data_IF_857375464063
#
_entry.id   IF_857375464063
#
_cell.length_a   1.000
_cell.length_b   1.000
_cell.length_c   1.000
_cell.angle_alpha   90.00
_cell.angle_beta   90.00
_cell.angle_gamma   90.00
#
_symmetry.space_group_name_H-M   'P 1'
#
loop_
_entity.id
_entity.type
_entity.pdbx_description
1 polymer ?
#
# COMPACT_ATOMS: atom_id res chain seq x y z
N UNK A 1 9.27 15.78 -8.61
CA UNK A 1 8.09 15.78 -8.28
C UNK A 1 8.14 14.54 -6.81
N UNK A 2 7.03 14.36 -6.16
CA UNK A 2 7.01 13.86 -5.38
C UNK A 2 6.31 12.66 -5.13
N UNK A 3 6.52 11.85 -5.89
CA UNK A 3 5.01 10.40 -6.48
C UNK A 3 4.55 9.91 -5.19
N UNK A 4 3.55 10.29 -4.07
CA UNK A 4 2.79 9.68 -3.65
C UNK A 4 2.66 8.31 -3.63
N UNK A 5 2.69 7.98 -4.81
CA UNK A 5 2.17 6.08 -5.02
C UNK A 5 3.39 5.95 -5.00
N UNK A 6 4.85 5.94 -5.01
CA UNK A 6 6.13 5.53 -4.82
C UNK A 6 6.03 5.22 -3.47
N UNK A 7 5.35 5.60 -2.01
CA UNK A 7 5.51 5.78 -0.95
C UNK A 7 4.43 4.36 -0.41
N UNK A 8 5.16 3.62 0.43
CA UNK A 8 4.56 2.47 1.09
C UNK A 8 3.40 2.88 2.27
N UNK A 9 3.65 4.18 2.84
CA UNK A 9 2.81 5.00 3.86
C UNK A 9 1.30 5.18 2.57
N UNK A 10 1.38 5.86 1.91
CA UNK A 10 0.25 6.16 0.67
C UNK A 10 -0.66 4.89 0.90
N UNK A 11 0.01 3.90 0.15
CA UNK A 11 -0.71 2.34 0.41
C UNK A 11 -1.47 1.87 1.86
N UNK A 12 -0.74 1.71 2.56
CA UNK A 12 -1.19 1.48 4.10
C UNK A 12 -1.93 2.76 4.31
N UNK A 13 -2.29 3.62 4.11
CA UNK A 13 -3.57 4.46 4.78
C UNK A 13 -4.69 4.37 3.50
N UNK A 14 -4.55 3.79 2.55
CA UNK A 14 -5.76 3.66 1.66
C UNK A 14 -6.15 2.30 2.43
N UNK A 15 -5.73 0.93 2.55
CA UNK A 15 -6.05 -0.38 3.00
C UNK A 15 -6.40 -0.04 4.23
N UNK A 16 -5.73 0.95 5.30
CA UNK A 16 -6.55 1.44 6.70
C UNK A 16 -7.98 1.80 6.39
N UNK A 17 -7.90 2.88 5.46
CA UNK A 17 -9.31 3.34 4.81
C UNK A 17 -10.57 2.37 4.23
N UNK A 18 -10.37 1.57 3.35
CA UNK A 18 -10.87 1.25 2.88
C UNK A 18 -11.40 -0.14 3.93
N UNK A 19 -10.59 -0.94 4.85
CA UNK A 19 -11.24 -1.77 6.12
C UNK A 19 -12.29 -1.35 7.03
N UNK A 20 -11.90 0.35 7.19
CA UNK A 20 -12.85 0.98 7.76
C UNK A 20 -13.67 1.06 7.56
N UNK A 21 -14.00 1.21 6.39
CA UNK A 21 -15.49 1.30 5.05
C UNK A 21 -16.46 -0.34 5.09
N UNK A 22 -15.04 -1.31 4.63
CA UNK A 22 -15.65 -2.50 4.77
C UNK A 22 -16.68 -2.85 5.83
N UNK A 23 -16.18 -2.18 7.11
CA UNK A 23 -16.73 -2.71 8.45
C UNK A 23 -18.21 -2.07 8.72
N UNK A 24 -18.01 -0.40 8.07
CA UNK A 24 -19.40 -0.40 7.80
C UNK A 24 -20.57 -0.64 6.92
N UNK A 25 -19.88 -1.64 6.18
CA UNK A 25 -20.77 -2.70 5.27
C UNK A 25 -21.37 -4.01 5.94
N UNK A 26 -21.72 -4.00 7.30
CA UNK A 26 -21.42 -5.38 7.91
C UNK A 26 -22.98 -5.82 7.53
N UNK A 27 -23.84 -5.00 6.86
CA UNK A 27 -25.59 -5.89 6.18
C UNK A 27 -25.52 -6.22 4.53
N UNK A 28 -24.23 -6.03 4.29
CA UNK A 28 -23.91 -6.36 2.80
C UNK A 28 -22.42 -7.14 2.87
N UNK A 29 -23.00 -8.43 3.13
CA UNK A 29 -21.26 -9.30 2.92
C UNK A 29 -20.99 -9.60 1.87
N UNK A 30 -21.04 -9.54 1.04
CA UNK A 30 -20.30 -9.31 -0.51
C UNK A 30 -19.34 -8.07 -0.53
N UNK A 31 -20.15 -6.91 -0.32
CA UNK A 31 -19.42 -5.45 -0.56
C UNK A 31 -18.33 -5.21 0.20
N UNK A 32 -18.61 -5.97 1.41
CA UNK A 32 -18.04 -5.85 2.39
C UNK A 32 -16.24 -6.87 2.18
N UNK A 33 -16.92 -8.13 1.95
CA UNK A 33 -15.72 -8.81 1.30
C UNK A 33 -14.63 -8.49 -0.08
N UNK A 34 -15.44 -7.85 -1.10
CA UNK A 34 -15.12 -7.27 -1.83
C UNK A 34 -14.30 -5.93 -1.52
N UNK A 35 -14.38 -5.29 -0.44
CA UNK A 35 -13.70 -3.90 0.34
C UNK A 35 -12.21 -4.46 0.84
N UNK A 36 -12.22 -5.80 1.35
CA UNK A 36 -11.42 -6.04 2.03
C UNK A 36 -10.35 -6.95 1.24
N UNK A 37 -11.02 -7.40 -0.01
CA UNK A 37 -9.91 -8.01 -0.96
C UNK A 37 -9.19 -6.94 -1.27
N UNK A 38 -9.74 -5.36 -1.62
CA UNK A 38 -9.37 -4.39 -2.04
C UNK A 38 -8.11 -3.48 -1.38
N UNK A 39 -8.24 -3.59 0.33
CA UNK A 39 -7.17 -3.34 1.39
C UNK A 39 -6.23 -4.17 1.25
N UNK A 40 -6.51 -5.44 0.62
CA UNK A 40 -5.06 -6.32 0.60
C UNK A 40 -3.93 -6.05 -0.69
N UNK A 41 -4.67 -6.06 -1.59
CA UNK A 41 -4.21 -5.50 -2.57
C UNK A 41 -3.64 -4.23 -2.81
N UNK A 42 -3.73 -3.06 -1.78
CA UNK A 42 -3.18 -2.03 -1.19
C UNK A 42 -2.14 -2.17 -0.24
N UNK A 43 -2.29 -3.21 0.54
CA UNK A 43 -1.01 -3.65 1.65
C UNK A 43 0.20 -4.66 0.53
N UNK A 44 -0.69 -5.38 -0.51
CA UNK A 44 0.66 -5.49 -1.10
C UNK A 44 1.53 -4.70 -2.35
N UNK A 45 0.87 -3.61 -2.61
CA UNK A 45 1.25 -1.85 -3.44
C UNK A 45 2.10 -1.59 -2.02
N UNK A 46 1.76 -1.80 -1.02
CA UNK A 46 2.61 -0.99 0.08
C UNK A 46 3.88 -1.90 0.55
N UNK A 47 3.79 -2.91 0.20
CA UNK A 47 4.93 -3.77 -0.23
C UNK A 47 6.46 -3.65 -0.85
N UNK A 48 5.49 -3.68 -2.27
CA UNK A 48 6.30 -3.40 -3.34
C UNK A 48 6.98 -1.93 -3.34
N UNK A 49 6.04 -0.92 -3.06
CA UNK A 49 6.92 0.83 -2.54
C UNK A 49 7.94 0.47 -1.70
N UNK A 50 7.91 -0.39 -0.90
CA UNK A 50 9.10 -0.32 0.09
C UNK A 50 9.91 -1.13 -0.33
N UNK A 51 9.87 -2.46 -1.22
CA UNK A 51 11.13 -2.79 -2.14
C UNK A 51 11.62 -1.93 -2.85
N UNK A 52 11.02 -1.25 -3.73
CA UNK A 52 11.32 -0.27 -5.00
C UNK A 52 12.60 0.81 -4.09
N UNK A 53 11.87 1.09 -2.76
CA UNK A 53 12.08 2.04 -1.77
C UNK A 53 13.81 1.74 -1.52
N UNK A 54 13.70 0.01 -0.95
CA UNK A 54 15.07 -0.23 -0.58
C UNK A 54 15.92 -0.50 -1.34
N UNK A 55 15.42 -1.12 -2.76
CA UNK A 55 16.23 -1.08 -3.77
C UNK A 55 17.00 -0.15 -4.38
N UNK A 56 16.37 0.94 -4.52
CA UNK A 56 16.61 2.61 -5.15
C UNK A 56 17.83 2.89 -4.18
N UNK A 57 17.54 2.55 -2.61
CA UNK A 57 18.44 2.83 -1.53
C UNK A 57 19.53 2.23 -1.92
N UNK A 58 19.61 1.05 -2.40
CA UNK A 58 21.19 0.06 -2.37
C UNK A 58 22.01 0.17 -3.27
N UNK A 59 21.13 0.83 -4.94
CA UNK A 59 21.61 1.16 -6.25
C UNK A 59 22.41 2.46 -6.18
N UNK A 60 22.06 3.73 -4.99
CA UNK A 60 22.50 5.05 -4.84
C UNK A 60 24.12 4.85 -4.11
N UNK A 61 24.41 4.07 -3.55
CA UNK A 61 25.85 3.53 -2.60
C UNK A 61 26.96 3.58 -3.71
N UNK A 62 27.40 4.33 -5.02
CA UNK A 62 28.52 4.04 -5.72
C UNK A 62 29.74 4.05 -4.41
N UNK A 63 30.36 3.47 -3.79
CA UNK A 63 32.07 3.79 -3.35
C UNK A 63 32.92 4.30 -4.04
N UNK A 64 32.59 6.00 -3.63
CA UNK A 64 34.43 6.56 -4.17
C UNK A 64 35.46 5.72 -4.93
N UNK A 65 35.94 6.72 -5.87
CA UNK A 65 37.42 6.09 -6.32
C UNK A 65 38.67 5.25 -5.75
#
# INVERSE_FOLDING_TARGET
>A
MHDPIKQPKYWRDRAKATRAKANQLRYAPREMQRMLRVAEEYDKLADRAAEWQGDSQLHGAEPPD
#
